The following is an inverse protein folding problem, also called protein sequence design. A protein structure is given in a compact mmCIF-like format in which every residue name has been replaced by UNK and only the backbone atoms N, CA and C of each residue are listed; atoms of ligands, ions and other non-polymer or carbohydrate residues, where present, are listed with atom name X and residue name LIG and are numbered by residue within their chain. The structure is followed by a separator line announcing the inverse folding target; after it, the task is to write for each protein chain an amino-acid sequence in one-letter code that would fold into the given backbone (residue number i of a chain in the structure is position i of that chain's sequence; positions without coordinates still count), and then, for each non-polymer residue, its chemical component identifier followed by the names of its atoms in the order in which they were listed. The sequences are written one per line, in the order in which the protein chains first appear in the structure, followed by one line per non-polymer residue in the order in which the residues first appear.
data_IF_162629375519
#
_entry.id   IF_162629375519
#
_cell.length_a   1.000
_cell.length_b   1.000
_cell.length_c   1.000
_cell.angle_alpha   90.00
_cell.angle_beta   90.00
_cell.angle_gamma   90.00
#
_symmetry.space_group_name_H-M   'P 1'
#
loop_
_entity.id
_entity.type
_entity.pdbx_description
1 polymer ?
#
# COMPACT_ATOMS: atom_id res chain seq x y z
N UNK A 1 -63.97 11.48 -45.34
CA UNK A 1 -63.49 12.91 -45.18
C UNK A 1 -61.93 12.47 -44.56
N UNK A 2 -60.75 11.90 -45.74
CA UNK A 2 -60.50 12.69 -46.48
C UNK A 2 -59.52 13.85 -45.81
N UNK A 3 -57.83 13.75 -46.52
CA UNK A 3 -56.75 14.62 -46.05
C UNK A 3 -55.97 13.84 -44.69
N UNK A 4 -54.86 13.07 -44.96
CA UNK A 4 -53.65 13.46 -46.67
C UNK A 4 -53.19 14.50 -45.79
N UNK A 5 -51.83 13.92 -45.41
CA UNK A 5 -50.85 15.09 -45.89
C UNK A 5 -49.12 14.15 -45.61
N UNK A 6 -48.27 14.02 -46.63
CA UNK A 6 -47.03 13.26 -47.23
C UNK A 6 -46.34 14.18 -47.00
N UNK A 7 -44.57 13.81 -46.45
CA UNK A 7 -43.74 13.29 -47.65
C UNK A 7 -42.58 13.33 -46.46
N UNK A 8 -41.47 12.88 -46.72
CA UNK A 8 -40.18 12.68 -47.76
C UNK A 8 -39.27 11.53 -47.24
N UNK A 9 -39.34 10.55 -48.65
CA UNK A 9 -38.47 8.82 -48.33
C UNK A 9 -36.66 9.77 -49.11
N UNK A 10 -35.40 9.53 -48.27
CA UNK A 10 -34.51 9.44 -49.34
C UNK A 10 -33.54 8.22 -48.70
N UNK A 11 -33.48 7.29 -50.03
CA UNK A 11 -32.84 6.02 -49.51
C UNK A 11 -30.85 5.93 -49.92
N UNK A 12 -30.13 5.43 -48.93
CA UNK A 12 -29.19 4.50 -49.73
C UNK A 12 -27.73 4.86 -49.75
N UNK A 13 -26.34 3.75 -50.67
CA UNK A 13 -25.83 3.63 -49.72
C UNK A 13 -24.36 3.46 -50.42
N UNK A 14 -23.27 3.36 -49.89
CA UNK A 14 -22.29 3.04 -50.04
C UNK A 14 -21.06 2.23 -49.36
N UNK A 15 -21.30 0.90 -50.03
CA UNK A 15 -20.45 0.15 -49.44
C UNK A 15 -18.37 0.31 -50.37
N UNK A 16 -17.61 0.33 -49.60
CA UNK A 16 -15.75 0.44 -50.60
C UNK A 16 -15.05 -0.40 -49.61
N UNK A 17 -15.21 -1.76 -50.54
CA UNK A 17 -14.08 -2.75 -50.12
C UNK A 17 -12.73 -2.35 -50.95
N UNK A 18 -11.51 -2.45 -49.99
CA UNK A 18 -10.34 -2.17 -50.55
C UNK A 18 -9.58 -3.55 -50.16
N UNK A 19 -9.06 -4.29 -51.86
CA UNK A 19 -8.81 -5.26 -51.53
C UNK A 19 -6.68 -5.25 -51.69
N UNK A 20 -5.69 -5.46 -50.22
CA UNK A 20 -4.53 -5.68 -50.09
C UNK A 20 -3.79 -7.02 -50.07
N UNK A 21 -3.12 -7.16 -51.22
CA UNK A 21 -2.49 -8.81 -51.29
C UNK A 21 -0.83 -8.49 -51.40
N UNK A 22 -0.54 -9.79 -50.56
CA UNK A 22 1.29 -10.39 -51.04
C UNK A 22 2.10 -9.23 -50.58
N UNK A 23 3.10 -9.69 -49.34
CA UNK A 23 3.95 -10.95 -49.85
C UNK A 23 4.69 -11.60 -48.77
N UNK A 24 4.84 -12.98 -48.51
CA UNK A 24 5.41 -13.66 -47.75
C UNK A 24 7.12 -13.42 -47.71
N UNK A 25 7.51 -13.41 -46.54
CA UNK A 25 9.01 -14.24 -46.48
C UNK A 25 9.37 -14.56 -44.82
N UNK A 26 9.34 -15.77 -44.68
CA UNK A 26 9.76 -17.00 -43.88
C UNK A 26 10.70 -16.25 -42.77
N UNK A 27 10.79 -16.32 -41.38
CA UNK A 27 11.80 -17.49 -40.65
C UNK A 27 11.41 -17.58 -39.33
N UNK A 28 10.87 -18.69 -39.18
CA UNK A 28 10.65 -19.52 -37.28
C UNK A 28 12.29 -19.54 -36.80
N UNK A 29 12.14 -19.80 -35.23
CA UNK A 29 11.21 -20.29 -34.74
C UNK A 29 11.51 -19.80 -33.08
N UNK A 30 10.16 -20.36 -32.32
CA UNK A 30 10.10 -21.62 -31.35
C UNK A 30 9.02 -21.53 -30.53
N UNK A 31 7.87 -22.82 -30.57
CA UNK A 31 6.81 -22.89 -29.68
C UNK A 31 5.95 -22.37 -30.55
N UNK A 32 4.89 -22.62 -30.89
CA UNK A 32 3.42 -22.93 -30.97
C UNK A 32 2.55 -23.14 -29.50
N UNK A 33 1.94 -22.84 -29.24
CA UNK A 33 0.79 -23.91 -28.82
C UNK A 33 -0.29 -23.57 -29.69
N UNK A 34 -1.47 -24.34 -29.59
CA UNK A 34 -2.81 -24.31 -30.42
C UNK A 34 -3.38 -23.45 -30.04
N UNK A 35 -3.47 -22.45 -31.21
CA UNK A 35 -5.46 -21.58 -30.77
C UNK A 35 -6.63 -22.60 -31.20
N UNK A 36 -7.44 -23.42 -30.27
CA UNK A 36 -8.63 -23.50 -30.95
C UNK A 36 -9.22 -21.89 -30.60
N UNK A 37 -10.18 -21.94 -31.64
CA UNK A 37 -10.95 -21.27 -32.05
C UNK A 37 -12.49 -21.71 -31.57
N UNK A 38 -12.74 -21.36 -29.93
CA UNK A 38 -13.74 -21.08 -29.33
C UNK A 38 -14.49 -20.12 -29.54
N UNK A 39 -15.70 -19.83 -29.43
CA UNK A 39 -16.61 -18.93 -29.13
C UNK A 39 -16.84 -18.01 -27.87
N UNK A 40 -17.00 -17.31 -28.00
CA UNK A 40 -16.41 -15.88 -27.08
C UNK A 40 -17.84 -15.85 -26.24
N UNK A 41 -17.28 -16.35 -24.81
CA UNK A 41 -18.09 -15.60 -23.59
C UNK A 41 -16.98 -14.72 -22.43
N UNK A 42 -17.00 -13.52 -23.18
CA UNK A 42 -16.54 -12.26 -22.87
C UNK A 42 -16.33 -11.95 -21.74
N UNK A 43 -16.67 -12.78 -20.31
CA UNK A 43 -16.70 -12.03 -19.28
C UNK A 43 -16.00 -12.92 -17.96
N UNK A 44 -15.41 -14.16 -18.38
CA UNK A 44 -15.08 -14.73 -17.13
C UNK A 44 -13.73 -15.17 -17.23
N UNK A 45 -13.40 -15.27 -18.92
CA UNK A 45 -12.09 -15.29 -19.49
C UNK A 45 -11.21 -14.12 -18.55
N UNK A 46 -11.85 -13.00 -18.80
CA UNK A 46 -11.19 -12.07 -18.05
C UNK A 46 -11.23 -11.59 -16.79
N UNK A 47 -12.32 -12.25 -16.18
CA UNK A 47 -11.96 -12.09 -14.50
C UNK A 47 -10.67 -13.23 -13.98
N UNK A 48 -10.72 -14.75 -14.60
CA UNK A 48 -9.63 -15.60 -14.25
C UNK A 48 -8.45 -14.84 -14.82
N UNK A 49 -8.31 -14.21 -15.70
CA UNK A 49 -6.56 -13.81 -16.25
C UNK A 49 -6.65 -12.44 -15.19
N UNK A 50 -7.30 -11.90 -14.62
CA UNK A 50 -7.25 -10.82 -13.66
C UNK A 50 -7.18 -11.24 -12.14
N UNK A 51 -7.49 -12.41 -11.71
CA UNK A 51 -7.18 -13.38 -10.26
C UNK A 51 -5.94 -13.96 -10.39
N UNK A 52 -5.63 -14.86 -11.32
CA UNK A 52 -4.41 -15.34 -11.94
C UNK A 52 -3.17 -14.39 -11.99
N UNK A 53 -3.55 -13.41 -12.63
CA UNK A 53 -1.89 -12.20 -12.49
C UNK A 53 -1.92 -11.54 -11.26
N UNK A 54 -3.04 -11.17 -10.32
CA UNK A 54 -3.08 -11.00 -8.97
C UNK A 54 -2.42 -11.83 -7.79
N UNK A 55 -2.46 -13.04 -8.00
CA UNK A 55 -2.50 -14.52 -7.15
C UNK A 55 -0.77 -13.87 -7.30
N UNK A 56 -0.12 -13.91 -8.50
CA UNK A 56 1.21 -13.94 -8.74
C UNK A 56 2.00 -12.44 -7.79
N UNK A 57 1.42 -11.37 -7.78
CA UNK A 57 1.86 -10.49 -7.48
C UNK A 57 1.50 -10.30 -6.18
N UNK A 58 2.53 -9.98 -4.59
CA UNK A 58 2.82 -9.91 -3.58
C UNK A 58 2.68 -8.44 -3.17
N UNK A 59 2.33 -7.95 -1.56
CA UNK A 59 2.48 -7.11 -0.86
C UNK A 59 3.81 -7.43 0.15
N UNK A 60 5.38 -6.81 -0.39
CA UNK A 60 5.69 -6.97 0.71
C UNK A 60 5.75 -6.14 1.82
N UNK A 61 5.89 -6.70 2.81
CA UNK A 61 5.69 -6.13 5.11
C UNK A 61 6.73 -6.33 5.49
N UNK A 62 7.45 -4.65 5.58
CA UNK A 62 8.57 -5.02 6.11
C UNK A 62 7.88 -4.20 7.61
N UNK A 63 8.54 -5.18 8.63
CA UNK A 63 8.30 -5.59 9.80
C UNK A 63 7.21 -6.45 10.49
N UNK A 64 7.33 -7.52 9.76
CA UNK A 64 6.06 -8.47 9.71
C UNK A 64 6.03 -8.64 10.99
N UNK A 65 6.80 -8.78 11.90
CA UNK A 65 6.59 -9.51 13.01
C UNK A 65 6.35 -8.58 14.51
N UNK A 66 6.19 -7.33 13.96
CA UNK A 66 5.82 -6.60 14.92
C UNK A 66 4.59 -6.35 15.67
N UNK A 67 4.10 -5.48 16.04
CA UNK A 67 2.47 -5.81 17.04
C UNK A 67 1.44 -5.37 15.71
N UNK A 68 1.88 -4.31 14.95
CA UNK A 68 1.52 -4.03 13.50
C UNK A 68 1.43 -4.60 12.43
N UNK A 69 2.74 -5.21 12.54
CA UNK A 69 3.31 -5.76 10.68
C UNK A 69 2.18 -6.91 10.81
N UNK A 70 2.27 -7.80 12.25
CA UNK A 70 1.11 -8.98 12.13
C UNK A 70 0.13 -8.97 11.72
N UNK A 71 -0.71 -7.66 12.04
CA UNK A 71 -1.91 -7.17 11.93
C UNK A 71 -2.24 -7.20 10.50
N UNK A 72 -1.37 -6.03 9.80
CA UNK A 72 -1.24 -6.22 8.46
C UNK A 72 -0.91 -7.08 7.71
N UNK A 73 -0.06 -7.92 8.05
CA UNK A 73 0.09 -9.76 7.60
C UNK A 73 -1.55 -10.36 7.50
N UNK A 74 -2.23 -10.46 8.60
CA UNK A 74 -3.04 -11.06 8.76
C UNK A 74 -4.20 -10.41 7.79
N UNK A 75 -4.60 -9.58 7.78
CA UNK A 75 -6.03 -8.47 7.06
C UNK A 75 -4.91 -8.34 5.92
N UNK A 76 -4.07 -8.73 5.39
CA UNK A 76 -4.25 -8.75 3.48
C UNK A 76 -4.19 -10.12 3.47
N UNK A 77 -3.78 -11.24 4.18
CA UNK A 77 -4.15 -12.59 3.83
C UNK A 77 -5.92 -12.77 3.97
N UNK A 78 -6.43 -12.52 4.62
CA UNK A 78 -7.82 -12.64 5.09
C UNK A 78 -8.69 -11.61 3.87
N UNK A 79 -8.04 -11.04 2.79
CA UNK A 79 -8.49 -10.30 1.85
C UNK A 79 -8.44 -10.72 0.13
N UNK A 80 -7.20 -11.69 0.88
CA UNK A 80 -6.73 -12.75 -0.66
C UNK A 80 -5.54 -12.55 -1.22
N UNK A 81 -4.91 -11.54 -0.47
CA UNK A 81 -3.90 -10.77 -1.20
C UNK A 81 -2.68 -11.71 -1.06
N UNK A 82 -1.82 -12.21 -2.10
CA UNK A 82 -0.62 -12.61 -1.49
C UNK A 82 0.52 -11.84 -0.81
N UNK A 83 1.08 -12.44 -0.03
CA UNK A 83 2.15 -11.49 1.22
C UNK A 83 3.29 -12.23 1.13
N UNK A 84 4.44 -11.42 0.95
CA UNK A 84 6.10 -11.33 1.37
C UNK A 84 6.28 -10.50 2.53
N UNK A 85 6.51 -11.50 4.02
CA UNK A 85 6.44 -10.85 5.16
C UNK A 85 8.42 -10.31 5.31
N UNK A 86 8.70 -9.55 5.44
CA UNK A 86 9.66 -8.76 5.01
C UNK A 86 10.55 -9.25 6.79
N UNK A 87 11.42 -10.00 7.43
CA UNK A 87 11.50 -10.50 8.87
C UNK A 87 12.93 -10.61 9.32
N UNK A 88 13.62 -9.96 10.66
CA UNK A 88 14.72 -10.16 10.63
C UNK A 88 14.93 -11.23 11.44
N UNK A 89 14.39 -12.36 11.67
CA UNK A 89 14.83 -13.63 12.25
C UNK A 89 13.47 -14.30 11.98
N UNK A 90 13.64 -15.74 10.99
CA UNK A 90 12.81 -16.50 10.44
C UNK A 90 12.08 -17.66 11.45
N UNK A 91 12.80 -17.95 12.62
CA UNK A 91 12.13 -18.52 13.54
C UNK A 91 11.76 -18.25 14.24
N UNK A 92 11.66 -16.76 14.71
CA UNK A 92 10.51 -16.00 15.01
C UNK A 92 9.31 -15.77 14.46
N UNK A 93 9.70 -15.90 12.93
CA UNK A 93 8.50 -15.74 12.37
C UNK A 93 7.56 -16.69 11.79
N UNK A 94 8.09 -17.70 11.63
CA UNK A 94 7.54 -18.57 11.68
C UNK A 94 6.60 -19.24 12.97
N UNK A 95 6.71 -18.87 14.10
CA UNK A 95 6.09 -19.66 15.08
C UNK A 95 5.23 -17.93 15.57
N UNK A 96 5.29 -16.99 15.08
CA UNK A 96 4.17 -15.75 15.34
C UNK A 96 3.66 -15.37 13.91
N UNK A 97 3.51 -16.14 12.48
CA UNK A 97 2.69 -15.55 11.57
C UNK A 97 2.46 -17.17 11.10
N UNK A 98 1.02 -17.04 10.58
CA UNK A 98 0.73 -18.22 9.97
C UNK A 98 1.45 -18.97 8.93
N UNK A 99 2.16 -19.71 8.91
CA UNK A 99 3.49 -19.92 8.11
C UNK A 99 2.63 -21.34 7.31
N UNK A 100 1.67 -21.93 7.85
CA UNK A 100 0.93 -22.65 6.85
C UNK A 100 0.35 -21.99 5.43
N UNK A 101 -0.10 -21.24 5.89
CA UNK A 101 -0.60 -20.35 4.62
C UNK A 101 0.16 -20.27 3.54
N UNK A 102 -0.57 -20.73 2.29
CA UNK A 102 0.31 -21.13 0.95
C UNK A 102 0.32 -19.49 -0.07
N UNK A 103 -0.47 -18.49 0.65
CA UNK A 103 -0.24 -16.79 0.27
C UNK A 103 0.41 -16.38 0.58
N UNK A 104 1.24 -16.49 1.96
CA UNK A 104 2.48 -16.38 2.50
C UNK A 104 3.62 -16.46 2.94
N UNK A 105 4.66 -15.61 2.20
CA UNK A 105 6.22 -16.03 1.58
C UNK A 105 6.80 -15.16 2.70
N UNK A 106 7.64 -16.09 3.74
CA UNK A 106 9.16 -15.09 4.81
C UNK A 106 10.19 -15.14 4.22
N UNK A 107 10.41 -13.53 4.26
CA UNK A 107 12.01 -13.53 3.23
C UNK A 107 12.98 -12.80 4.49
N UNK A 108 14.09 -13.24 4.45
CA UNK A 108 14.97 -12.77 5.62
C UNK A 108 15.34 -11.22 5.33
N UNK A 109 14.51 -9.79 5.75
CA UNK A 109 14.62 -8.22 5.36
C UNK A 109 15.14 -7.59 6.51
N UNK A 110 16.59 -7.27 6.61
CA UNK A 110 16.70 -5.77 7.91
C UNK A 110 16.95 -4.95 6.95
N UNK A 111 16.23 -3.63 7.09
CA UNK A 111 16.29 -2.45 6.71
C UNK A 111 17.12 -1.62 6.39
N UNK A 112 18.28 -2.12 7.44
CA UNK A 112 19.72 -1.45 7.76
C UNK A 112 20.52 -2.24 6.82
N UNK A 113 20.45 -2.84 6.28
CA UNK A 113 21.55 -3.87 5.08
C UNK A 113 21.26 -2.98 4.03
N UNK A 114 20.74 -2.00 3.93
CA UNK A 114 21.16 -0.76 2.39
C UNK A 114 19.75 -1.70 1.61
N UNK A 115 19.88 -0.87 0.40
CA UNK A 115 18.82 -0.94 -0.49
C UNK A 115 19.15 -2.20 -1.52
N UNK A 116 20.26 -2.47 -1.80
CA UNK A 116 20.30 -3.50 -2.69
C UNK A 116 19.84 -4.61 -2.12
N UNK A 117 20.03 -5.45 -0.83
CA UNK A 117 19.72 -6.44 0.07
C UNK A 117 18.31 -6.46 -0.01
N UNK A 118 17.80 -5.15 0.91
CA UNK A 118 16.24 -4.78 0.26
C UNK A 118 15.34 -5.33 -1.20
N UNK A 119 15.95 -4.98 -1.56
CA UNK A 119 15.67 -4.90 -3.35
C UNK A 119 15.92 -6.60 -3.58
N UNK A 120 16.41 -7.33 -3.40
CA UNK A 120 16.22 -8.85 -3.61
C UNK A 120 15.30 -9.49 -2.58
N UNK A 121 15.10 -8.64 -1.01
CA UNK A 121 13.97 -9.34 -0.41
C UNK A 121 12.66 -8.88 -1.49
N UNK A 122 12.27 -7.54 -1.85
CA UNK A 122 11.05 -7.29 -2.23
C UNK A 122 10.89 -8.72 -3.61
N UNK A 123 12.29 -8.39 -4.35
CA UNK A 123 11.96 -9.27 -5.39
C UNK A 123 11.09 -8.45 -6.86
N UNK A 124 11.23 -8.98 -7.64
CA UNK A 124 10.52 -8.58 -8.96
C UNK A 124 8.60 -8.96 -8.83
N UNK A 125 8.82 -9.62 -8.00
CA UNK A 125 6.92 -10.16 -7.91
C UNK A 125 5.74 -9.49 -6.88
N UNK A 126 6.75 -7.85 -6.59
CA UNK A 126 5.80 -7.23 -5.28
C UNK A 126 5.68 -6.38 -6.13
N UNK A 127 4.48 -5.85 -5.57
CA UNK A 127 3.34 -4.95 -6.73
C UNK A 127 3.34 -3.53 -5.51
N UNK A 128 3.30 -3.59 -3.95
CA UNK A 128 3.77 -2.65 -3.40
C UNK A 128 4.59 -2.98 -2.24
N UNK A 129 4.79 -2.06 -1.29
CA UNK A 129 5.42 -2.14 -0.09
C UNK A 129 5.36 -1.26 1.19
N UNK A 130 4.80 -2.01 1.99
CA UNK A 130 4.04 -1.53 3.54
C UNK A 130 5.33 -1.78 4.28
N UNK A 131 5.92 -0.54 5.14
CA UNK A 131 6.77 -0.10 5.96
C UNK A 131 5.92 -0.13 7.11
N UNK A 132 5.48 -0.95 8.03
CA UNK A 132 5.11 -1.29 9.45
C UNK A 132 6.34 -1.44 10.49
N UNK A 133 7.63 -0.29 9.91
CA UNK A 133 9.30 -1.34 10.60
C UNK A 133 8.40 -0.05 12.32
N UNK A 134 9.26 -0.27 13.24
CA UNK A 134 9.03 0.64 14.16
C UNK A 134 10.80 0.20 15.25
N UNK A 135 11.09 1.27 15.51
CA UNK A 135 12.45 1.25 16.54
C UNK A 135 11.45 0.31 17.92
N UNK A 136 12.52 -0.39 18.47
CA UNK A 136 12.59 -1.13 19.66
C UNK A 136 13.48 -0.17 20.91
N UNK A 137 12.72 0.33 21.65
CA UNK A 137 13.93 0.60 23.03
C UNK A 137 14.64 -0.61 23.25
N UNK A 138 15.98 0.21 23.50
CA UNK A 138 17.29 -0.12 23.63
C UNK A 138 18.30 1.06 23.97
N UNK A 139 19.56 0.09 24.48
CA UNK A 139 20.42 0.84 24.59
C UNK A 139 21.18 1.63 23.71
N UNK A 140 20.90 1.22 22.34
CA UNK A 140 21.20 2.01 20.91
C UNK A 140 20.46 3.35 20.68
N UNK A 141 21.08 4.36 21.33
CA UNK A 141 20.31 6.06 20.68
C UNK A 141 20.25 5.99 19.58
N UNK A 142 21.14 5.55 18.48
CA UNK A 142 20.49 5.90 17.06
C UNK A 142 19.72 5.25 16.37
N UNK A 143 19.46 4.16 17.15
CA UNK A 143 18.70 2.70 16.57
C UNK A 143 17.37 3.45 16.02
N UNK A 144 16.48 4.26 16.45
CA UNK A 144 15.64 5.20 15.51
C UNK A 144 15.77 6.15 14.40
N UNK A 145 17.18 6.25 13.93
CA UNK A 145 17.76 7.15 12.70
C UNK A 145 17.86 6.11 11.95
N UNK A 146 18.29 4.51 12.64
CA UNK A 146 19.00 3.73 11.81
C UNK A 146 17.88 2.62 10.65
N UNK A 147 16.69 2.48 11.59
CA UNK A 147 15.06 2.25 11.43
C UNK A 147 14.37 2.90 11.02
N UNK A 148 13.80 3.94 11.45
CA UNK A 148 12.81 4.72 11.05
C UNK A 148 13.33 5.70 10.42
N UNK A 149 14.16 6.10 9.51
CA UNK A 149 15.02 6.87 8.97
C UNK A 149 15.53 6.70 7.35
N UNK A 150 16.56 5.75 7.65
CA UNK A 150 17.70 5.57 6.85
C UNK A 150 17.41 3.84 6.60
N UNK A 151 16.44 3.14 7.43
CA UNK A 151 15.65 1.78 6.97
C UNK A 151 14.62 2.05 5.92
N UNK A 152 13.76 3.10 5.96
CA UNK A 152 12.49 3.26 5.28
C UNK A 152 13.19 3.91 3.88
N UNK A 153 14.31 5.41 4.03
CA UNK A 153 15.25 5.56 2.95
C UNK A 153 15.64 4.12 2.05
N UNK A 154 15.56 3.39 2.67
CA UNK A 154 16.73 1.84 2.00
C UNK A 154 15.28 1.11 1.52
N UNK A 155 14.47 1.27 1.80
CA UNK A 155 13.12 0.36 1.35
C UNK A 155 12.54 1.78 0.33
N UNK A 156 12.42 2.67 0.05
CA UNK A 156 12.26 3.70 -0.87
C UNK A 156 13.04 2.93 -2.37
N UNK A 157 14.15 3.83 -1.91
CA UNK A 157 15.62 2.95 -3.20
C UNK A 157 15.14 2.10 -3.55
N UNK A 158 14.72 0.58 -2.92
CA UNK A 158 15.25 -0.77 -3.08
C UNK A 158 13.27 -0.80 -3.85
N UNK A 159 12.18 0.08 -3.85
CA UNK A 159 11.73 0.16 -4.70
C UNK A 159 11.21 0.66 -5.69
N UNK A 160 12.43 1.53 -6.02
CA UNK A 160 13.00 2.42 -7.26
C UNK A 160 13.70 0.73 -8.13
N UNK A 161 14.36 0.22 -7.62
CA UNK A 161 15.72 -0.41 -7.95
C UNK A 161 14.66 -1.49 -8.71
N UNK A 162 13.27 -2.10 -8.12
CA UNK A 162 12.58 -3.27 -8.40
C UNK A 162 11.14 -2.62 -9.13
N UNK A 163 11.26 -1.39 -9.71
CA UNK A 163 9.83 -0.91 -10.21
C UNK A 163 8.82 -0.96 -9.21
N UNK A 164 8.53 -0.96 -8.00
CA UNK A 164 7.35 -0.95 -7.33
C UNK A 164 7.20 0.29 -6.86
N UNK A 165 6.08 0.98 -7.42
CA UNK A 165 5.74 2.22 -7.08
C UNK A 165 4.65 2.59 -6.20
N UNK A 166 4.08 1.34 -5.52
CA UNK A 166 2.96 2.02 -4.03
C UNK A 166 3.97 1.49 -3.18
N UNK A 167 3.99 2.33 -1.93
CA UNK A 167 4.68 2.58 -0.81
C UNK A 167 3.67 3.40 -0.03
N UNK A 168 3.51 2.30 1.45
CA UNK A 168 2.86 2.83 2.36
C UNK A 168 3.34 2.54 3.88
N UNK A 169 3.51 4.04 4.39
CA UNK A 169 4.68 4.44 5.76
C UNK A 169 3.50 4.33 6.97
N UNK A 170 3.65 3.57 8.05
CA UNK A 170 3.31 3.39 9.40
C UNK A 170 3.88 4.68 10.55
N UNK A 171 3.68 5.96 9.99
CA UNK A 171 4.40 6.76 11.11
C UNK A 171 3.57 7.12 12.11
N UNK A 172 3.43 8.54 12.71
CA UNK A 172 2.86 8.85 14.20
C UNK A 172 2.11 9.90 13.98
N UNK A 173 1.28 10.69 14.41
CA UNK A 173 0.90 12.22 15.00
C UNK A 173 1.84 12.61 15.58
N UNK A 174 1.99 13.88 15.58
CA UNK A 174 3.07 14.58 16.11
C UNK A 174 4.47 14.33 15.52
N UNK A 175 4.70 14.01 14.24
CA UNK A 175 6.37 14.26 14.03
C UNK A 175 6.11 15.40 13.47
N UNK A 176 5.84 16.08 13.23
CA UNK A 176 5.97 17.92 13.11
C UNK A 176 5.32 18.70 14.04
N UNK A 177 5.02 17.72 15.48
CA UNK A 177 5.37 18.61 16.56
C UNK A 177 5.59 20.28 17.00
N UNK A 178 6.79 20.00 16.67
CA UNK A 178 7.84 21.58 16.89
C UNK A 178 6.86 22.57 16.44
N UNK A 179 6.70 22.44 14.32
CA UNK A 179 5.94 23.16 14.25
C UNK A 179 4.97 23.75 14.70
N UNK A 180 4.29 22.61 15.48
CA UNK A 180 2.50 23.01 15.41
C UNK A 180 2.71 23.60 17.29
N UNK A 181 3.80 23.84 18.03
CA UNK A 181 3.68 24.39 18.81
C UNK A 181 3.40 23.12 20.12
N UNK A 182 3.53 22.27 19.65
CA UNK A 182 3.66 21.00 20.63
C UNK A 182 4.86 20.47 20.97
N UNK A 183 5.75 21.06 21.41
CA UNK A 183 7.00 20.84 22.38
C UNK A 183 6.97 20.24 23.97
N UNK A 184 5.82 21.27 24.44
CA UNK A 184 5.55 21.24 25.74
C UNK A 184 4.44 19.54 26.05
N UNK A 185 3.90 19.02 25.12
CA UNK A 185 3.10 18.23 24.66
C UNK A 185 3.78 16.83 25.51
N UNK A 186 3.10 16.24 26.68
CA UNK A 186 3.77 15.16 27.53
C UNK A 186 4.16 13.69 26.35
N UNK A 187 3.39 13.10 25.52
CA UNK A 187 3.57 12.52 23.88
C UNK A 187 4.83 12.68 23.42
N UNK A 188 4.94 13.94 23.10
CA UNK A 188 5.89 14.68 21.80
C UNK A 188 6.79 14.60 22.78
N UNK A 189 7.28 14.95 24.08
CA UNK A 189 8.24 14.83 24.75
C UNK A 189 8.84 13.29 24.87
N UNK A 190 7.97 12.55 25.56
CA UNK A 190 7.99 10.79 25.36
C UNK A 190 8.70 10.53 24.33
N UNK A 191 8.00 10.56 23.27
CA UNK A 191 8.45 9.77 22.27
C UNK A 191 9.85 10.23 21.42
N UNK A 192 10.19 11.59 22.04
CA UNK A 192 11.46 12.10 21.59
C UNK A 192 12.64 11.66 22.46
N UNK A 193 12.29 11.79 23.78
CA UNK A 193 12.98 11.28 24.69
C UNK A 193 14.53 10.41 24.29
N UNK A 194 14.00 9.19 23.46
CA UNK A 194 14.88 8.38 23.10
C UNK A 194 15.21 8.16 21.43
N UNK A 195 16.56 9.03 21.82
CA UNK A 195 16.77 9.24 20.27
C UNK A 195 15.68 9.84 19.63
N UNK A 196 15.14 11.09 19.78
CA UNK A 196 14.44 11.96 18.89
C UNK A 196 13.79 10.88 17.10
N UNK A 197 12.46 10.45 17.90
CA UNK A 197 12.09 8.92 17.00
C UNK A 197 11.15 9.84 16.00
N UNK A 198 10.60 10.64 16.64
CA UNK A 198 9.51 12.02 15.83
C UNK A 198 10.21 12.73 14.78
N UNK A 199 11.14 13.26 14.85
CA UNK A 199 12.48 13.88 13.94
C UNK A 199 12.75 12.64 12.96
N UNK A 200 13.11 11.74 13.18
CA UNK A 200 13.84 10.56 12.68
C UNK A 200 12.77 10.05 11.04
N UNK A 201 10.89 10.11 11.81
CA UNK A 201 10.36 9.54 11.19
C UNK A 201 9.56 10.65 10.55
N UNK A 202 9.72 11.93 10.95
CA UNK A 202 9.63 12.93 9.66
C UNK A 202 10.51 13.25 8.68
N UNK A 203 11.98 12.89 9.26
CA UNK A 203 12.94 13.28 8.06
C UNK A 203 12.24 11.81 7.03
N UNK A 204 12.08 10.78 7.11
CA UNK A 204 11.72 9.74 6.18
C UNK A 204 10.29 10.00 5.38
N UNK A 205 9.43 10.58 6.44
CA UNK A 205 8.76 11.03 5.32
C UNK A 205 8.66 12.32 4.20
N UNK A 206 9.63 13.04 4.34
CA UNK A 206 10.40 14.21 3.35
C UNK A 206 10.75 13.42 2.36
N UNK A 207 11.69 12.43 2.95
CA UNK A 207 12.41 12.07 1.89
C UNK A 207 11.21 11.34 1.26
N UNK A 208 10.36 10.20 1.16
CA UNK A 208 9.23 10.09 0.94
C UNK A 208 8.70 10.77 -0.21
N UNK A 209 8.20 11.90 -0.10
CA UNK A 209 7.18 13.05 -0.51
C UNK A 209 8.46 13.64 -1.85
N UNK A 210 9.87 13.97 -1.56
CA UNK A 210 10.47 13.84 -2.57
C UNK A 210 10.93 13.00 -3.78
N UNK A 211 10.64 11.77 -3.30
CA UNK A 211 10.85 10.62 -4.11
C UNK A 211 9.90 10.42 -5.11
N UNK A 212 8.92 10.54 -5.05
CA UNK A 212 8.11 11.09 -6.18
C UNK A 212 7.58 9.36 -6.25
N UNK A 213 7.71 8.50 -5.23
CA UNK A 213 7.01 7.20 -5.15
C UNK A 213 5.36 7.39 -4.95
N UNK A 214 4.56 6.65 -5.49
CA UNK A 214 2.97 6.73 -4.65
C UNK A 214 2.60 6.48 -3.51
N UNK A 215 3.03 6.92 -2.68
CA UNK A 215 2.92 7.31 -0.88
C UNK A 215 1.22 7.22 -0.50
N UNK A 216 1.54 6.38 0.60
CA UNK A 216 0.36 6.75 1.19
C UNK A 216 0.99 6.77 2.65
N UNK A 217 1.37 7.74 3.20
CA UNK A 217 1.56 8.00 4.91
C UNK A 217 0.78 8.08 5.94
N UNK A 218 0.61 6.90 6.64
CA UNK A 218 -0.47 6.86 7.84
C UNK A 218 0.41 7.28 9.09
N UNK A 219 -0.38 8.07 9.89
CA UNK A 219 0.27 8.80 11.08
C UNK A 219 -0.60 8.92 12.11
N UNK A 220 -0.79 7.25 13.10
CA UNK A 220 -1.93 7.06 13.82
C UNK A 220 -1.48 8.22 15.04
N UNK A 221 -2.61 8.13 16.07
CA UNK A 221 -2.51 8.15 17.54
C UNK A 221 -1.79 7.25 18.18
N UNK A 222 -2.11 7.36 19.59
CA UNK A 222 -1.37 6.27 20.56
C UNK A 222 -1.90 5.11 20.38
N UNK A 223 -0.87 3.93 19.75
CA UNK A 223 -1.32 2.77 19.64
C UNK A 223 -1.49 1.24 20.66
N UNK A 224 -2.94 0.92 20.81
CA UNK A 224 -3.71 -0.10 21.98
C UNK A 224 -3.34 -1.45 20.68
N UNK A 225 -3.23 -2.58 21.59
CA UNK A 225 -3.34 -3.80 21.57
C UNK A 225 -4.81 -4.57 21.47
N UNK A 226 -5.62 -3.68 22.47
CA UNK A 226 -7.06 -3.99 22.55
C UNK A 226 -7.99 -3.80 21.25
N UNK A 227 -9.36 -4.56 21.41
CA UNK A 227 -10.01 -4.31 19.89
C UNK A 227 -10.27 -3.09 19.64
N UNK A 228 -10.93 -2.88 18.57
CA UNK A 228 -11.43 -1.39 18.24
C UNK A 228 -12.37 -1.22 19.02
N UNK A 229 -12.37 0.33 19.65
CA UNK A 229 -13.28 0.99 20.67
C UNK A 229 -14.39 2.17 19.67
N UNK A 230 -14.27 2.07 19.21
CA UNK A 230 -15.12 2.83 18.22
C UNK A 230 -14.39 3.04 16.25
N UNK A 231 -14.95 4.31 16.01
CA UNK A 231 -15.13 4.18 14.61
C UNK A 231 -13.31 4.80 14.31
N UNK A 232 -12.69 5.07 13.20
CA UNK A 232 -11.62 5.87 12.80
C UNK A 232 -12.31 7.16 12.25
N UNK A 233 -11.46 8.02 12.75
CA UNK A 233 -11.35 9.08 12.39
C UNK A 233 -10.06 9.62 11.74
N UNK A 234 -10.59 10.02 10.19
CA UNK A 234 -9.25 10.39 9.11
C UNK A 234 -9.18 12.25 9.38
N UNK A 235 -8.19 12.51 9.57
CA UNK A 235 -7.80 14.31 9.54
C UNK A 235 -6.59 14.34 8.49
N UNK A 236 -6.51 15.54 7.78
CA UNK A 236 -5.34 15.80 7.38
C UNK A 236 -4.13 16.42 7.89
N UNK A 237 -2.93 15.82 8.03
CA UNK A 237 -2.04 15.82 8.18
C UNK A 237 -1.57 17.54 9.27
N UNK A 238 -0.68 17.41 10.29
CA UNK A 238 -0.83 18.92 11.55
C UNK A 238 -2.36 18.73 11.92
N UNK A 239 -3.05 18.05 12.47
CA UNK A 239 -4.07 18.29 12.90
C UNK A 239 -4.94 17.63 14.13
N UNK A 240 -3.96 16.59 14.20
CA UNK A 240 -4.20 15.50 15.61
C UNK A 240 -3.06 15.54 16.48
N UNK A 241 -3.20 16.59 17.41
CA UNK A 241 -2.17 15.89 18.72
C UNK A 241 -2.33 15.23 19.86
N UNK A 242 -3.35 14.51 19.62
CA UNK A 242 -3.97 13.39 20.82
C UNK A 242 -4.80 12.16 20.20
N UNK A 243 -5.35 11.44 20.70
CA UNK A 243 -6.07 10.39 20.47
C UNK A 243 -5.31 9.28 20.67
N UNK A 244 -6.15 7.77 20.32
CA UNK A 244 -5.66 6.81 20.31
C UNK A 244 -6.03 5.72 19.59
N UNK A 245 -6.21 4.88 18.88
CA UNK A 245 -6.26 3.86 17.96
C UNK A 245 -6.10 2.34 18.35
N UNK A 246 -6.88 1.62 17.60
CA UNK A 246 -6.16 -0.31 17.96
C UNK A 246 -5.51 -0.08 16.38
N UNK A 247 -4.21 -1.27 16.74
CA UNK A 247 -3.53 -1.76 16.09
C UNK A 247 -4.27 -2.41 14.92
N UNK A 248 -5.22 -2.86 14.88
CA UNK A 248 -6.45 -3.74 14.17
C UNK A 248 -6.68 -2.33 13.28
N UNK A 249 -7.12 -1.26 13.57
CA UNK A 249 -7.68 -0.55 12.78
C UNK A 249 -6.80 -0.07 11.37
N UNK A 250 -5.19 0.58 12.75
CA UNK A 250 -4.34 0.76 11.91
C UNK A 250 -4.01 -0.25 10.60
N UNK A 251 -3.92 -1.41 10.80
CA UNK A 251 -3.73 -2.35 9.46
C UNK A 251 -5.14 -2.17 9.18
N UNK A 252 -6.09 -2.15 9.11
CA UNK A 252 -7.13 -1.91 8.02
C UNK A 252 -6.48 -1.03 6.90
N UNK A 253 -6.87 0.44 7.68
CA UNK A 253 -6.32 1.58 6.95
C UNK A 253 -5.39 1.90 6.05
N UNK A 254 -4.20 0.22 6.42
CA UNK A 254 -2.76 0.89 5.23
C UNK A 254 -3.24 -0.56 4.25
N UNK A 255 -4.27 -1.96 4.74
CA UNK A 255 -4.91 -2.29 3.85
C UNK A 255 -5.77 -1.99 2.42
N UNK A 256 -6.60 -0.86 3.03
CA UNK A 256 -7.39 -0.20 2.84
C UNK A 256 -7.07 0.93 1.56
N UNK A 257 -5.69 1.44 1.72
CA UNK A 257 -4.59 2.43 1.35
C UNK A 257 -4.20 1.60 -0.22
N UNK A 258 -4.44 0.11 -0.40
CA UNK A 258 -3.72 -0.23 -1.07
C UNK A 258 -4.56 -0.73 -2.56
N UNK A 259 -6.16 -0.96 -1.99
CA UNK A 259 -7.39 -0.89 -2.84
C UNK A 259 -7.77 0.79 -3.47
N UNK A 260 -7.44 1.90 -2.95
CA UNK A 260 -8.24 3.31 -2.89
C UNK A 260 -7.42 3.89 -3.73
N UNK A 261 -7.26 4.64 -5.22
CA UNK A 261 -6.54 5.78 -5.67
C UNK A 261 -6.47 7.18 -4.89
N UNK A 262 -7.83 7.30 -4.47
CA UNK A 262 -7.82 8.68 -3.21
C UNK A 262 -6.97 8.50 -1.86
N UNK A 263 -6.08 7.03 -1.71
CA UNK A 263 -5.14 6.91 -1.01
C UNK A 263 -3.87 7.59 -1.23
N UNK A 264 -3.42 7.65 -2.84
CA UNK A 264 -2.35 8.07 -3.78
C UNK A 264 -1.86 9.38 -2.99
N UNK A 265 -0.37 9.44 -2.78
CA UNK A 265 -0.14 10.74 -2.48
C UNK A 265 -0.31 11.18 -1.13
N UNK A 266 -0.94 10.79 -0.68
CA UNK A 266 -2.09 11.07 0.61
C UNK A 266 -1.01 11.02 2.17
N UNK A 267 -0.68 11.65 3.14
CA UNK A 267 -0.70 12.15 4.03
C UNK A 267 -2.24 11.81 5.31
N UNK A 268 -1.80 11.33 6.12
CA UNK A 268 -3.62 10.95 6.84
C UNK A 268 -2.91 10.95 8.62
N UNK A 269 -4.16 11.61 8.90
CA UNK A 269 -3.91 11.46 10.66
C UNK A 269 -5.11 10.55 11.14
N UNK A 270 -5.06 9.59 11.85
CA UNK A 270 -5.88 8.64 12.47
C UNK A 270 -5.87 8.10 14.09
N UNK A 271 -7.16 8.24 14.94
CA UNK A 271 -7.60 7.79 15.88
C UNK A 271 -9.05 7.40 15.86
N UNK A 272 -9.06 6.52 17.32
CA UNK A 272 -10.88 5.72 16.86
C UNK A 272 -11.44 6.86 18.31
N UNK A 273 -12.40 7.23 18.31
CA UNK A 273 -13.75 7.74 18.55
C UNK A 273 -14.86 7.04 18.51
N UNK A 274 -15.28 6.51 20.11
CA UNK A 274 -16.69 5.94 20.19
C UNK A 274 -17.67 6.03 19.34
N UNK A 275 -17.86 7.86 19.54
CA UNK A 275 -19.00 8.42 19.09
C UNK A 275 -18.69 9.25 17.70
N UNK A 276 -17.87 8.80 16.88
CA UNK A 276 -17.80 9.03 15.43
C UNK A 276 -18.50 8.05 14.94
N UNK A 277 -19.24 8.46 13.68
CA UNK A 277 -19.99 7.70 12.70
C UNK A 277 -19.01 7.29 11.69
N UNK A 278 -20.00 5.91 11.52
CA UNK A 278 -19.10 4.66 10.73
C UNK A 278 -18.69 5.47 9.37
N UNK A 279 -17.36 5.30 8.24
CA UNK A 279 -17.36 6.23 7.28
C UNK A 279 -16.96 4.83 5.98
N UNK A 280 -16.96 4.85 5.23
CA UNK A 280 -16.13 4.01 4.28
C UNK A 280 -15.26 4.36 4.05
N UNK A 281 -13.72 3.76 3.68
CA UNK A 281 -12.31 4.06 3.35
C UNK A 281 -12.36 5.10 2.31
N UNK A 282 -12.91 5.07 1.05
CA UNK A 282 -13.19 5.71 0.03
C UNK A 282 -13.61 7.47 0.51
N UNK A 283 -14.74 7.67 0.92
CA UNK A 283 -15.02 8.47 1.75
C UNK A 283 -14.07 8.95 3.11
N UNK A 284 -14.02 8.49 3.57
CA UNK A 284 -12.34 9.05 4.49
C UNK A 284 -11.20 9.57 3.72
N UNK A 285 -10.56 9.08 3.05
CA UNK A 285 -9.52 9.09 2.06
C UNK A 285 -10.19 10.46 1.16
N UNK A 286 -10.99 10.29 0.62
CA UNK A 286 -11.76 11.28 -0.28
C UNK A 286 -11.71 12.29 -0.06
N UNK A 287 -12.07 12.48 1.39
CA UNK A 287 -12.38 13.43 2.39
C UNK A 287 -11.48 14.54 2.89
N UNK A 288 -9.47 13.89 2.40
CA UNK A 288 -8.87 14.85 2.79
C UNK A 288 -7.83 15.55 1.73
N UNK A 289 -7.94 17.13 1.82
CA UNK A 289 -7.73 17.24 0.87
C UNK A 289 -5.81 17.89 1.54
N UNK A 290 -4.99 17.79 0.72
CA UNK A 290 -3.18 18.00 1.09
C UNK A 290 -3.01 19.53 1.07
N UNK A 291 -2.07 19.48 1.56
CA UNK A 291 -2.12 21.64 2.07
C UNK A 291 -1.02 21.53 1.13
#
# INVERSE_FOLDING_TARGET
MSMASTLTIVRNPIFLTSHYQFNKHFTTPSSLRLLTFAKMEGSEISEELGEDLRAERKIFVAGATGSTGKRIVEQLLAKGFSVKAGVRDLDKARSTLSSANPSLQIVKADVTEGPDKLAEAIGDDSEAVICATGFRPGWDLLAPWKVDNFGTVNLVEACRKRNVNRFILISSILVNGASMGQLLNPAYIFLNVFGLTLVAKLQAENYIRKSGINYTIIRPGGLRNDPPTGNVVMEPEDTLYEGSISRDQVAEVAVEALAYPEASYKVVEIVSRPDAAKRLYHDLFGSIRQR
#
